data_IF_947796100315
#
_entry.id   IF_947796100315
#
_cell.length_a   1.000
_cell.length_b   1.000
_cell.length_c   1.000
_cell.angle_alpha   90.00
_cell.angle_beta   90.00
_cell.angle_gamma   90.00
#
_symmetry.space_group_name_H-M   'P 1'
#
loop_
_entity.id
_entity.type
_entity.pdbx_description
1 polymer ?
#
# COMPACT_ATOMS: atom_id res chain seq x y z
N UNK A 1 -21.07 -18.47 -58.14
CA UNK A 1 -21.34 -17.77 -57.00
C UNK A 1 -20.20 -17.31 -56.46
N UNK A 2 -19.52 -16.22 -57.12
CA UNK A 2 -18.22 -15.77 -57.40
C UNK A 2 -18.23 -14.86 -55.96
N UNK A 3 -16.98 -15.48 -55.11
CA UNK A 3 -16.38 -14.48 -54.26
C UNK A 3 -15.60 -12.98 -54.36
N UNK A 4 -16.01 -12.67 -53.79
CA UNK A 4 -15.90 -10.99 -53.85
C UNK A 4 -14.63 -10.66 -52.58
N UNK A 5 -12.95 -10.25 -53.43
CA UNK A 5 -12.54 -10.50 -52.35
C UNK A 5 -12.41 -8.84 -51.80
N UNK A 6 -11.64 -9.10 -50.14
CA UNK A 6 -11.93 -7.88 -49.41
C UNK A 6 -10.54 -7.53 -49.24
N UNK A 7 -10.39 -6.09 -50.21
CA UNK A 7 -9.12 -4.97 -50.29
C UNK A 7 -8.63 -4.38 -48.71
N UNK A 8 -7.85 -5.19 -48.24
CA UNK A 8 -6.92 -4.54 -47.45
C UNK A 8 -5.89 -2.67 -47.95
N UNK A 9 -6.06 -1.92 -47.04
CA UNK A 9 -5.83 -0.58 -47.05
C UNK A 9 -4.51 -0.70 -46.26
N UNK A 10 -3.35 -0.21 -46.43
CA UNK A 10 -2.05 0.34 -46.06
C UNK A 10 -0.90 -0.28 -46.07
N UNK A 11 -0.03 -0.64 -46.37
CA UNK A 11 1.56 -0.90 -45.91
C UNK A 11 2.03 -0.71 -47.21
N UNK A 12 2.72 0.84 -46.14
CA UNK A 12 3.88 1.72 -47.43
C UNK A 12 5.29 0.87 -47.41
N UNK A 13 5.29 0.22 -48.93
CA UNK A 13 6.38 -0.01 -49.74
C UNK A 13 7.52 0.78 -49.59
N UNK A 14 8.40 1.07 -48.74
CA UNK A 14 9.20 1.67 -49.12
C UNK A 14 9.87 1.44 -50.70
N UNK A 15 10.10 2.21 -51.70
CA UNK A 15 10.70 2.20 -52.59
C UNK A 15 11.87 2.22 -52.74
N UNK A 16 12.60 1.48 -53.48
CA UNK A 16 14.08 1.49 -53.62
C UNK A 16 14.93 1.60 -55.22
N UNK A 17 15.17 2.92 -55.15
CA UNK A 17 16.24 3.21 -56.54
C UNK A 17 17.31 2.22 -56.45
N UNK A 18 17.85 1.83 -57.85
CA UNK A 18 18.96 1.33 -58.09
C UNK A 18 20.16 2.19 -58.48
N UNK A 19 21.68 1.96 -58.86
CA UNK A 19 22.99 2.00 -59.37
C UNK A 19 23.78 3.05 -58.25
N UNK A 20 24.68 1.74 -58.52
CA UNK A 20 26.25 2.28 -58.86
C UNK A 20 27.68 2.33 -58.21
N UNK A 21 27.87 0.84 -57.48
CA UNK A 21 29.34 1.35 -57.54
C UNK A 21 30.22 1.89 -56.22
N UNK A 22 31.28 0.95 -55.76
CA UNK A 22 32.84 1.09 -55.25
C UNK A 22 32.82 1.61 -53.72
N UNK A 23 33.33 0.39 -53.06
CA UNK A 23 34.31 0.06 -52.70
C UNK A 23 34.45 0.52 -51.44
N UNK A 24 34.75 -0.19 -50.76
CA UNK A 24 36.11 -0.23 -49.41
C UNK A 24 35.97 0.26 -48.00
N UNK A 25 35.61 -0.61 -46.98
CA UNK A 25 37.01 -1.06 -45.82
C UNK A 25 36.38 -0.24 -44.83
N UNK A 26 36.41 -0.61 -43.50
CA UNK A 26 36.45 -1.00 -42.14
C UNK A 26 34.93 0.01 -41.49
N UNK A 27 34.44 -1.12 -41.22
CA UNK A 27 35.43 -1.58 -39.10
C UNK A 27 35.39 -0.55 -38.22
N UNK A 28 35.09 -0.95 -37.08
CA UNK A 28 34.66 -0.66 -35.44
C UNK A 28 33.71 0.10 -35.31
N UNK A 29 33.24 -0.22 -34.39
CA UNK A 29 32.44 0.14 -33.00
C UNK A 29 33.08 1.37 -32.48
N UNK A 30 31.52 1.15 -31.46
CA UNK A 30 31.79 2.18 -30.18
C UNK A 30 31.49 3.77 -30.04
N UNK A 31 30.75 4.59 -29.24
CA UNK A 31 30.47 4.02 -27.81
C UNK A 31 29.20 5.66 -27.55
N UNK A 32 28.74 5.01 -26.81
CA UNK A 32 27.84 6.50 -25.52
C UNK A 32 28.91 7.08 -25.01
N UNK A 33 28.83 8.43 -25.12
CA UNK A 33 28.82 9.56 -24.10
C UNK A 33 29.03 10.60 -24.38
N UNK A 34 28.32 11.71 -23.45
CA UNK A 34 29.25 13.08 -23.05
C UNK A 34 28.98 14.22 -24.10
N UNK A 35 27.68 15.08 -23.63
CA UNK A 35 27.77 16.23 -23.02
C UNK A 35 28.83 17.59 -23.58
N UNK A 36 28.62 18.58 -24.91
CA UNK A 36 29.55 19.50 -24.36
C UNK A 36 28.82 21.08 -24.28
N UNK A 37 29.05 22.16 -23.23
CA UNK A 37 28.26 23.14 -22.93
C UNK A 37 28.46 24.06 -24.04
N UNK A 38 27.34 24.72 -24.83
CA UNK A 38 27.74 26.52 -24.66
C UNK A 38 28.51 26.76 -26.21
N UNK A 39 28.11 27.27 -27.24
CA UNK A 39 28.32 27.94 -28.01
C UNK A 39 26.50 29.40 -27.91
N UNK A 40 26.83 30.56 -27.39
CA UNK A 40 25.90 31.02 -27.69
C UNK A 40 26.02 31.46 -29.79
N UNK A 41 24.92 31.18 -30.17
CA UNK A 41 24.57 31.56 -31.76
C UNK A 41 23.24 32.24 -31.91
N UNK A 42 23.74 33.66 -31.89
CA UNK A 42 22.38 34.21 -32.82
C UNK A 42 21.85 33.74 -33.82
N UNK A 43 21.14 32.61 -34.08
CA UNK A 43 20.17 32.27 -34.87
C UNK A 43 18.50 32.52 -34.92
N UNK A 44 18.47 33.22 -35.41
CA UNK A 44 16.93 33.85 -35.66
C UNK A 44 16.17 32.33 -35.24
N UNK A 45 15.35 32.72 -34.09
CA UNK A 45 14.25 31.90 -33.87
C UNK A 45 13.04 31.88 -34.82
N UNK A 46 13.58 30.60 -35.92
CA UNK A 46 12.17 29.96 -36.94
C UNK A 46 10.49 29.75 -35.86
N UNK A 47 9.84 30.71 -36.24
CA UNK A 47 9.16 30.65 -35.52
C UNK A 47 8.73 29.19 -35.23
N UNK A 48 8.56 28.71 -33.86
CA UNK A 48 8.26 27.31 -33.64
C UNK A 48 6.59 27.66 -34.32
N UNK A 49 6.65 26.78 -34.79
CA UNK A 49 5.02 26.13 -35.67
C UNK A 49 4.15 26.13 -34.49
N UNK A 50 3.48 27.11 -34.29
CA UNK A 50 1.78 26.52 -33.32
C UNK A 50 1.50 25.76 -33.08
N UNK A 51 2.01 24.58 -32.73
CA UNK A 51 1.62 23.12 -32.13
C UNK A 51 0.28 23.45 -32.40
N UNK A 52 -0.54 22.82 -33.91
CA UNK A 52 -2.04 23.20 -33.85
C UNK A 52 -2.47 21.89 -32.50
N UNK A 53 -3.29 22.84 -31.61
CA UNK A 53 -3.94 21.66 -30.56
C UNK A 53 -5.28 20.79 -31.86
N UNK A 54 -5.34 19.66 -31.07
CA UNK A 54 -5.78 18.80 -32.34
C UNK A 54 -7.38 19.28 -32.06
N UNK A 55 -7.93 19.79 -33.03
CA UNK A 55 -9.61 20.38 -33.21
C UNK A 55 -10.38 19.12 -32.39
N UNK A 56 -9.79 18.17 -32.27
CA UNK A 56 -10.83 17.04 -31.80
C UNK A 56 -11.17 17.23 -30.23
N UNK A 57 -9.89 17.26 -29.44
CA UNK A 57 -9.94 17.81 -28.29
C UNK A 57 -11.06 18.44 -27.45
N UNK A 58 -11.43 18.56 -26.51
CA UNK A 58 -12.32 19.63 -25.93
C UNK A 58 -11.55 21.41 -26.06
N UNK A 59 -12.61 22.06 -25.45
CA UNK A 59 -11.83 23.26 -25.41
C UNK A 59 -10.95 23.22 -23.84
N UNK A 60 -11.77 22.43 -22.95
CA UNK A 60 -10.83 22.54 -21.94
C UNK A 60 -9.54 21.53 -21.60
N UNK A 61 -9.88 20.57 -22.44
CA UNK A 61 -8.02 19.79 -22.92
C UNK A 61 -7.21 20.65 -23.71
N UNK A 62 -7.60 21.66 -24.08
CA UNK A 62 -6.62 22.64 -25.13
C UNK A 62 -6.15 23.56 -24.52
N UNK A 63 -6.69 23.81 -22.83
CA UNK A 63 -5.82 24.84 -21.85
C UNK A 63 -4.35 24.08 -21.77
N UNK A 64 -3.63 25.40 -21.72
CA UNK A 64 -1.96 25.64 -21.22
C UNK A 64 -2.03 24.23 -19.87
N UNK A 65 -1.19 23.58 -19.95
CA UNK A 65 -1.06 22.59 -18.94
C UNK A 65 -0.61 23.42 -17.46
N UNK A 66 -0.41 24.60 -17.33
CA UNK A 66 -0.12 25.62 -16.15
C UNK A 66 -1.89 26.01 -15.97
N UNK A 67 -2.28 25.86 -16.48
CA UNK A 67 -3.84 26.18 -16.15
C UNK A 67 -4.75 25.02 -15.66
N UNK A 68 -4.11 23.75 -16.34
CA UNK A 68 -4.92 22.38 -16.11
C UNK A 68 -4.22 22.04 -14.39
N UNK A 69 -3.21 22.32 -13.99
CA UNK A 69 -2.16 21.69 -12.93
C UNK A 69 -3.41 22.93 -11.88
N UNK A 70 -3.19 24.63 -12.11
CA UNK A 70 -4.00 25.37 -11.23
C UNK A 70 -5.43 24.97 -11.08
N UNK A 71 -6.02 24.46 -11.73
CA UNK A 71 -7.74 23.67 -11.59
C UNK A 71 -7.81 22.72 -10.68
N UNK A 72 -6.96 22.05 -11.19
CA UNK A 72 -6.65 20.35 -10.71
C UNK A 72 -6.40 20.73 -9.18
N UNK A 73 -5.70 21.36 -8.65
CA UNK A 73 -5.16 21.95 -7.25
C UNK A 73 -6.28 22.47 -6.95
N UNK A 74 -6.94 23.32 -7.30
CA UNK A 74 -8.51 23.86 -6.56
C UNK A 74 -9.35 22.81 -6.88
N UNK A 75 -9.70 22.13 -7.44
CA UNK A 75 -10.94 21.54 -7.57
C UNK A 75 -10.45 20.15 -6.37
N UNK A 76 -8.88 19.88 -6.15
CA UNK A 76 -8.40 18.70 -5.35
C UNK A 76 -9.13 17.74 -5.87
N UNK A 77 -9.41 16.45 -7.27
CA UNK A 77 -10.36 15.51 -7.85
C UNK A 77 -9.72 15.04 -8.46
N UNK A 78 -9.49 13.80 -8.34
CA UNK A 78 -9.34 12.83 -9.05
C UNK A 78 -9.90 12.13 -10.27
N UNK A 79 -11.12 12.08 -10.27
CA UNK A 79 -11.60 12.36 -11.34
C UNK A 79 -11.17 12.70 -12.83
N UNK A 80 -10.29 14.34 -12.70
CA UNK A 80 -10.05 14.54 -13.76
C UNK A 80 -8.97 14.04 -14.86
N UNK A 81 -7.56 13.55 -13.64
CA UNK A 81 -6.86 12.84 -15.06
C UNK A 81 -7.17 11.63 -14.98
N UNK A 82 -8.89 10.94 -14.18
CA UNK A 82 -9.27 9.96 -15.27
C UNK A 82 -10.14 10.08 -16.17
N UNK A 83 -10.15 11.23 -16.20
CA UNK A 83 -11.25 11.40 -17.25
C UNK A 83 -10.79 11.90 -19.05
N UNK A 84 -9.25 11.91 -18.84
CA UNK A 84 -8.93 11.91 -20.00
C UNK A 84 -7.48 11.65 -19.95
N UNK A 85 -6.60 10.98 -21.16
CA UNK A 85 -5.52 10.80 -21.58
C UNK A 85 -4.77 12.23 -21.45
N UNK A 86 -5.40 13.06 -22.21
CA UNK A 86 -4.26 14.90 -21.91
C UNK A 86 -4.35 15.08 -20.79
N UNK A 87 -5.12 14.93 -19.58
CA UNK A 87 -5.67 15.71 -18.78
C UNK A 87 -4.18 14.69 -17.62
N UNK A 88 -4.54 13.17 -17.95
CA UNK A 88 -3.50 12.43 -17.12
C UNK A 88 -2.13 12.73 -17.37
N UNK A 89 -1.51 13.03 -18.82
CA UNK A 89 -0.52 13.36 -19.28
C UNK A 89 -0.13 14.76 -18.33
N UNK A 90 -0.83 16.10 -18.85
CA UNK A 90 -0.56 17.14 -18.10
C UNK A 90 -0.24 17.20 -16.70
N UNK A 91 -0.88 16.46 -15.38
CA UNK A 91 -0.99 16.21 -14.50
C UNK A 91 0.29 15.48 -14.09
N UNK A 92 1.03 14.90 -14.57
CA UNK A 92 1.73 13.97 -14.56
C UNK A 92 2.83 13.99 -13.55
N UNK A 93 2.61 15.03 -13.35
CA UNK A 93 3.97 15.91 -12.89
C UNK A 93 4.41 15.27 -11.23
N UNK A 94 5.17 15.05 -10.90
CA UNK A 94 5.53 14.71 -9.32
C UNK A 94 4.94 15.47 -8.17
N UNK A 95 5.67 16.87 -8.55
CA UNK A 95 4.98 18.05 -7.98
C UNK A 95 3.34 18.21 -7.64
N UNK A 96 2.73 18.17 -8.61
CA UNK A 96 1.34 18.14 -8.65
C UNK A 96 0.69 16.82 -8.41
N UNK A 97 0.85 15.48 -8.28
CA UNK A 97 0.46 14.76 -7.47
C UNK A 97 0.59 14.42 -5.97
N UNK A 98 2.19 14.77 -5.39
CA UNK A 98 2.56 14.77 -4.24
C UNK A 98 1.91 16.17 -3.56
N UNK A 99 1.71 17.27 -4.02
CA UNK A 99 0.42 18.11 -3.68
C UNK A 99 -1.26 17.33 -3.23
N UNK A 100 -1.50 16.79 -4.31
CA UNK A 100 -2.76 16.67 -4.11
C UNK A 100 -2.77 15.39 -2.88
N UNK A 101 -1.92 14.44 -3.08
CA UNK A 101 -1.68 13.49 -1.84
C UNK A 101 -1.71 13.56 -0.57
N UNK A 102 -0.86 14.86 -0.37
CA UNK A 102 -0.72 15.61 0.92
C UNK A 102 -2.08 16.59 1.40
N UNK A 103 -2.78 17.24 0.21
CA UNK A 103 -4.17 17.81 0.55
C UNK A 103 -4.90 17.00 0.96
N UNK A 104 -4.89 15.33 0.51
CA UNK A 104 -6.11 14.52 0.34
C UNK A 104 -6.10 13.48 1.64
N UNK A 105 -4.30 13.64 2.32
CA UNK A 105 -4.43 12.93 3.09
C UNK A 105 -4.79 13.55 4.59
N UNK A 106 -3.93 15.30 4.34
CA UNK A 106 -3.99 16.03 5.73
C UNK A 106 -5.28 16.51 6.63
N UNK A 107 -6.39 16.35 5.97
CA UNK A 107 -7.93 16.44 6.31
C UNK A 107 -7.82 16.58 8.06
N UNK A 108 -8.44 17.68 8.55
CA UNK A 108 -8.82 17.87 9.50
C UNK A 108 -9.86 17.19 10.06
N UNK A 109 -10.13 16.66 11.07
CA UNK A 109 -10.86 16.00 11.76
C UNK A 109 -12.56 17.11 11.93
N UNK A 110 -12.44 18.04 11.36
CA UNK A 110 -13.69 18.68 11.15
C UNK A 110 -14.53 18.98 10.13
N UNK A 111 -13.98 17.98 9.25
CA UNK A 111 -14.83 17.57 8.39
C UNK A 111 -16.41 16.88 8.57
N UNK A 112 -17.13 17.02 8.41
CA UNK A 112 -18.50 16.86 8.39
C UNK A 112 -18.87 15.03 7.76
N UNK A 113 -18.06 14.91 6.78
CA UNK A 113 -17.99 14.28 5.83
C UNK A 113 -16.95 12.90 5.74
N UNK A 114 -16.70 12.26 7.01
CA UNK A 114 -15.88 11.08 6.68
C UNK A 114 -15.36 10.21 6.01
N UNK A 115 -16.86 9.67 5.51
CA UNK A 115 -16.64 8.68 4.84
C UNK A 115 -16.60 9.06 3.02
N UNK A 116 -16.71 10.36 2.81
CA UNK A 116 -16.19 11.07 1.57
C UNK A 116 -14.91 11.14 1.27
N UNK A 117 -14.38 11.47 2.35
CA UNK A 117 -13.04 11.70 2.40
C UNK A 117 -12.41 10.23 2.41
N UNK A 118 -12.54 9.27 3.50
CA UNK A 118 -11.96 7.63 3.29
C UNK A 118 -12.04 7.92 1.66
N UNK A 119 -12.97 7.38 1.10
CA UNK A 119 -13.63 7.10 -0.55
C UNK A 119 -12.59 8.01 -1.21
N UNK A 120 -12.28 9.09 -0.83
CA UNK A 120 -11.52 10.21 -1.72
C UNK A 120 -10.10 9.69 -1.28
N UNK A 121 -9.75 8.93 -0.01
CA UNK A 121 -8.48 8.87 -0.21
C UNK A 121 -8.31 7.24 -0.91
N UNK A 122 -9.18 6.31 -0.66
CA UNK A 122 -9.02 5.01 -1.00
C UNK A 122 -8.93 5.09 -2.77
N UNK A 123 -9.91 5.99 -3.32
CA UNK A 123 -9.60 6.24 -4.50
C UNK A 123 -7.86 6.46 -5.28
N UNK A 124 -7.54 7.61 -4.52
CA UNK A 124 -6.20 8.33 -4.64
C UNK A 124 -5.27 6.95 -4.41
N UNK A 125 -5.37 6.13 -3.34
CA UNK A 125 -4.40 4.57 -3.26
C UNK A 125 -4.65 3.62 -4.24
N UNK A 126 -5.43 3.68 -4.84
CA UNK A 126 -5.65 2.69 -5.73
C UNK A 126 -5.07 3.30 -7.51
N UNK A 127 -4.34 4.86 -7.24
CA UNK A 127 -4.14 5.14 -8.84
C UNK A 127 -2.60 4.75 -8.93
N UNK A 128 -2.64 4.42 -9.94
CA UNK A 128 -0.78 3.81 -10.41
C UNK A 128 0.15 4.72 -10.39
N UNK A 129 -0.10 6.08 -9.88
CA UNK A 129 0.88 6.84 -9.93
C UNK A 129 1.35 6.87 -8.13
N UNK A 130 0.24 6.49 -7.38
CA UNK A 130 0.61 6.54 -5.98
C UNK A 130 1.09 5.04 -5.74
N UNK A 131 2.89 5.26 -5.53
CA UNK A 131 3.80 4.71 -4.86
C UNK A 131 3.88 4.58 -4.07
N UNK A 132 5.04 3.72 -3.36
CA UNK A 132 5.19 3.81 -1.88
C UNK A 132 6.41 4.69 -1.56
N UNK A 133 6.93 5.26 -2.71
CA UNK A 133 8.02 6.65 -2.35
C UNK A 133 6.68 8.18 -2.56
N UNK A 134 5.83 8.17 -3.04
CA UNK A 134 4.96 9.49 -3.25
C UNK A 134 4.46 9.48 -1.82
N UNK A 135 4.09 7.81 -1.07
CA UNK A 135 2.84 8.37 -0.47
C UNK A 135 4.11 8.53 1.12
N UNK A 136 5.51 7.98 1.12
CA UNK A 136 6.24 8.11 2.08
C UNK A 136 6.54 9.72 1.92
N UNK A 137 6.78 10.43 1.25
CA UNK A 137 7.04 12.03 0.84
C UNK A 137 5.88 12.56 1.52
N UNK A 138 4.64 11.99 0.60
CA UNK A 138 3.27 12.89 1.46
C UNK A 138 3.19 12.83 2.74
N UNK A 139 3.13 11.74 3.59
CA UNK A 139 3.99 11.75 4.77
C UNK A 139 4.22 12.61 5.45
N UNK A 140 6.14 12.64 5.07
CA UNK A 140 7.04 13.40 5.57
C UNK A 140 6.63 14.84 5.41
N UNK A 141 6.08 15.28 4.07
CA UNK A 141 5.83 16.52 3.94
C UNK A 141 4.55 17.11 4.71
N UNK A 142 3.67 16.14 4.63
CA UNK A 142 2.50 16.54 6.01
C UNK A 142 3.20 16.85 7.10
N UNK A 143 3.82 15.51 7.73
CA UNK A 143 4.92 15.99 8.89
C UNK A 143 5.60 17.39 9.39
N UNK A 144 6.36 17.19 8.30
CA UNK A 144 6.84 18.90 7.97
C UNK A 144 5.82 20.34 8.35
N UNK A 145 5.01 20.46 7.67
CA UNK A 145 3.87 21.55 7.67
C UNK A 145 3.10 21.18 8.98
N UNK A 146 2.83 20.05 9.68
CA UNK A 146 2.12 20.03 11.27
C UNK A 146 3.30 20.58 12.76
N UNK A 147 5.19 20.49 11.84
CA UNK A 147 6.13 20.67 12.78
C UNK A 147 5.76 22.97 12.80
N UNK A 148 5.81 23.28 14.19
CA UNK A 148 5.83 24.62 14.49
C UNK A 148 7.21 25.29 14.26
N UNK A 149 6.89 26.26 13.16
CA UNK A 149 7.85 26.97 12.73
C UNK A 149 9.48 27.34 13.79
N UNK A 150 10.79 26.42 13.46
CA UNK A 150 11.91 26.63 14.31
C UNK A 150 11.96 27.88 14.53
N UNK A 151 12.09 28.47 15.73
CA UNK A 151 12.30 30.03 16.09
C UNK A 151 13.77 29.93 15.95
N UNK A 152 14.82 29.50 14.84
CA UNK A 152 15.97 29.56 14.72
C UNK A 152 16.19 30.69 13.51
N UNK A 153 17.39 32.17 13.95
CA UNK A 153 17.58 32.87 13.07
C UNK A 153 16.69 33.97 13.09
N UNK A 154 16.20 35.00 14.33
CA UNK A 154 16.23 36.26 13.74
C UNK A 154 17.61 36.79 13.77
N UNK A 155 18.17 37.54 13.52
CA UNK A 155 19.54 38.62 13.81
C UNK A 155 18.42 39.26 14.76
N UNK A 156 19.55 39.64 16.11
CA UNK A 156 18.79 40.27 16.99
C UNK A 156 19.96 41.47 16.89
N UNK A 157 19.26 42.27 15.92
CA UNK A 157 19.89 43.81 15.77
C UNK A 157 18.58 44.53 16.64
N UNK A 158 18.90 45.29 17.59
CA UNK A 158 18.78 46.14 18.33
C UNK A 158 19.91 47.04 19.57
N UNK A 159 20.61 47.64 19.63
CA UNK A 159 21.06 48.42 20.62
C UNK A 159 19.96 49.57 20.29
N UNK A 160 19.05 49.55 21.64
CA UNK A 160 19.05 51.17 22.50
C UNK A 160 18.35 51.09 23.83
N UNK A 161 18.80 51.81 24.69
CA UNK A 161 17.96 52.15 26.21
C UNK A 161 17.33 51.59 27.19
N UNK A 162 18.36 51.59 28.04
CA UNK A 162 17.99 51.37 29.60
C UNK A 162 16.30 52.72 29.58
N UNK A 163 15.06 52.16 29.83
CA UNK A 163 14.18 52.45 30.90
C UNK A 163 13.47 51.63 31.62
N UNK A 164 13.84 52.02 33.04
CA UNK A 164 13.31 51.14 33.93
C UNK A 164 11.59 51.06 34.23
N UNK A 165 11.28 50.16 34.66
CA UNK A 165 9.41 49.40 34.40
C UNK A 165 9.62 48.25 35.34
N UNK A 166 10.00 48.40 36.81
CA UNK A 166 9.60 46.96 37.87
C UNK A 166 7.80 46.77 37.50
N UNK A 167 7.23 45.36 37.33
CA UNK A 167 5.77 44.88 37.63
C UNK A 167 5.65 43.69 36.22
N UNK A 168 6.30 43.13 36.45
CA UNK A 168 5.32 41.46 36.05
C UNK A 168 6.14 40.48 35.50
N UNK A 169 6.71 40.20 36.62
CA UNK A 169 7.17 38.43 36.67
C UNK A 169 6.23 37.44 37.05
N UNK A 170 6.29 36.51 36.41
CA UNK A 170 5.21 35.25 36.38
C UNK A 170 4.11 35.30 35.76
N UNK A 171 4.14 34.86 34.44
CA UNK A 171 3.11 33.88 33.34
C UNK A 171 3.49 33.47 32.03
N UNK A 172 5.07 33.28 32.00
CA UNK A 172 5.59 32.57 30.70
C UNK A 172 6.28 31.70 30.17
N UNK A 173 5.93 30.72 31.53
CA UNK A 173 6.70 29.86 31.90
C UNK A 173 5.72 28.02 31.73
N UNK A 174 4.41 28.78 31.72
CA UNK A 174 3.40 27.01 31.56
C UNK A 174 2.33 26.69 30.51
N UNK A 175 2.98 27.82 29.40
CA UNK A 175 1.77 27.41 28.53
C UNK A 175 3.20 26.62 27.36
N UNK A 176 4.45 26.71 27.32
CA UNK A 176 5.31 25.58 26.77
C UNK A 176 5.24 24.03 27.01
N UNK A 177 4.84 23.56 28.09
CA UNK A 177 4.34 22.54 28.58
C UNK A 177 3.05 21.41 27.64
N UNK A 178 2.65 22.22 26.58
CA UNK A 178 1.72 21.30 25.45
C UNK A 178 2.30 21.30 24.45
N UNK A 179 3.16 21.47 24.31
CA UNK A 179 3.75 20.98 22.65
C UNK A 179 3.43 19.76 22.27
N UNK A 180 2.35 19.71 21.59
CA UNK A 180 1.99 18.54 21.37
C UNK A 180 2.95 17.89 20.32
N UNK A 181 3.97 16.84 20.94
CA UNK A 181 5.12 15.96 20.25
C UNK A 181 4.45 15.63 18.96
N UNK A 182 4.70 16.03 17.41
CA UNK A 182 4.12 15.04 16.60
C UNK A 182 4.96 14.11 16.14
N UNK A 183 4.55 12.76 16.38
CA UNK A 183 4.87 12.34 16.55
C UNK A 183 6.27 11.58 14.46
N UNK A 184 7.18 11.37 14.79
CA UNK A 184 7.68 11.25 13.66
C UNK A 184 7.66 9.98 13.06
N UNK A 185 7.43 10.12 11.60
CA UNK A 185 6.77 8.75 10.88
C UNK A 185 8.26 8.08 10.64
N UNK A 186 7.67 6.60 11.05
CA UNK A 186 8.71 5.50 10.82
C UNK A 186 8.25 4.70 10.25
N UNK A 187 8.79 4.28 8.54
CA UNK A 187 8.21 3.79 7.59
C UNK A 187 8.35 2.17 8.01
N UNK A 188 9.65 2.04 8.61
CA UNK A 188 10.52 1.01 8.59
C UNK A 188 9.76 -0.45 9.37
N UNK A 189 9.52 0.25 10.87
CA UNK A 189 8.54 -0.27 12.06
C UNK A 189 7.78 0.78 12.42
N UNK A 190 6.66 0.90 11.69
CA UNK A 190 5.55 1.21 12.11
C UNK A 190 4.75 0.78 13.07
N UNK A 191 4.48 -0.06 13.53
CA UNK A 191 4.81 -1.01 15.76
C UNK A 191 5.09 0.00 16.09
N UNK A 192 6.29 0.56 16.11
CA UNK A 192 7.25 1.14 17.14
C UNK A 192 7.29 2.34 17.61
N UNK A 193 6.00 2.99 16.80
CA UNK A 193 5.44 4.28 16.80
C UNK A 193 3.78 4.98 16.91
N UNK A 194 4.01 5.79 17.98
CA UNK A 194 2.47 5.83 18.07
C UNK A 194 1.43 5.96 16.66
N UNK A 195 0.28 5.86 16.69
CA UNK A 195 -0.86 6.13 15.42
C UNK A 195 -0.50 7.96 14.72
N UNK A 196 -0.57 8.18 13.72
CA UNK A 196 -0.46 9.59 12.92
C UNK A 196 -1.91 10.33 13.31
N UNK A 197 -2.20 11.06 13.87
CA UNK A 197 -3.28 11.70 14.14
C UNK A 197 -3.78 12.53 13.02
N UNK A 198 -2.76 13.11 12.26
CA UNK A 198 -2.86 14.29 11.13
C UNK A 198 -3.10 13.33 9.80
N UNK A 199 -3.01 12.20 9.69
CA UNK A 199 -3.22 11.28 8.55
C UNK A 199 -5.07 10.91 8.66
N UNK A 200 -5.64 11.10 7.69
CA UNK A 200 -7.00 10.26 7.19
C UNK A 200 -6.88 9.16 7.27
N UNK A 201 -6.40 8.22 7.63
CA UNK A 201 -6.67 6.40 7.35
C UNK A 201 -7.03 5.95 8.30
N UNK A 202 -8.06 5.23 8.26
CA UNK A 202 -9.31 4.32 9.38
C UNK A 202 -9.51 3.16 8.64
N UNK A 203 -10.52 2.42 8.77
CA UNK A 203 -11.12 1.17 8.66
C UNK A 203 -12.15 1.41 7.44
N UNK A 204 -12.21 2.61 7.13
CA UNK A 204 -13.08 3.12 6.18
C UNK A 204 -12.43 2.97 5.19
N UNK A 205 -11.19 3.23 5.08
CA UNK A 205 -9.94 3.51 4.37
C UNK A 205 -9.50 2.08 3.29
N UNK A 206 -10.15 1.86 1.86
CA UNK A 206 -9.50 0.42 1.38
C UNK A 206 -8.18 0.45 0.67
N UNK A 207 -7.83 -0.75 0.68
CA UNK A 207 -5.91 -0.81 0.41
C UNK A 207 -6.09 -1.09 -1.35
N UNK A 208 -5.67 -0.43 -2.06
CA UNK A 208 -5.11 -0.77 -2.96
C UNK A 208 -5.24 -2.47 -3.53
N UNK A 209 -6.40 -2.50 -4.44
CA UNK A 209 -6.09 -4.17 -4.87
C UNK A 209 -5.18 -4.22 -5.74
N UNK A 210 -4.34 -3.88 -6.36
CA UNK A 210 -2.96 -3.84 -6.50
C UNK A 210 -1.81 -4.57 -5.64
N UNK A 211 -2.41 -3.99 -4.65
CA UNK A 211 -1.72 -4.58 -3.45
C UNK A 211 -1.46 -6.17 -2.99
N UNK A 212 -3.10 -6.64 -3.33
CA UNK A 212 -3.44 -7.60 -3.24
C UNK A 212 -3.12 -9.08 -3.58
N UNK A 213 -2.61 -8.41 -4.51
CA UNK A 213 -2.09 -9.84 -5.91
C UNK A 213 -0.78 -9.85 -6.13
N UNK A 214 0.06 -11.01 -7.18
CA UNK A 214 1.05 -10.72 -7.32
C UNK A 214 1.69 -9.47 -8.55
N UNK A 215 2.96 -9.15 -8.41
CA UNK A 215 4.36 -9.45 -7.86
C UNK A 215 4.56 -9.04 -6.47
N UNK A 216 4.94 -9.68 -5.64
CA UNK A 216 5.42 -9.42 -4.38
C UNK A 216 6.96 -8.82 -4.44
N UNK A 217 6.91 -7.54 -4.20
CA UNK A 217 7.66 -6.77 -4.00
C UNK A 217 7.86 -6.26 -2.94
N UNK A 218 9.38 -6.47 -2.28
CA UNK A 218 9.21 -5.62 -0.96
C UNK A 218 8.88 -4.52 -1.26
N UNK A 219 8.76 -3.08 -1.18
CA UNK A 219 8.14 -2.06 -1.75
C UNK A 219 6.61 -2.26 -1.34
N UNK A 220 6.16 -3.13 -2.15
CA UNK A 220 4.72 -3.22 -2.20
C UNK A 220 4.22 -3.97 -0.68
N UNK A 221 4.83 -4.86 -0.11
CA UNK A 221 4.76 -5.62 1.07
C UNK A 221 4.97 -4.83 2.22
N UNK A 222 5.75 -3.19 1.88
CA UNK A 222 5.74 -2.54 3.05
C UNK A 222 4.59 -1.27 2.83
N UNK A 223 4.50 -1.07 2.05
CA UNK A 223 3.41 -0.38 1.54
C UNK A 223 2.21 -0.83 2.39
N UNK A 224 2.05 -2.01 2.03
CA UNK A 224 0.46 -2.89 2.74
C UNK A 224 0.70 -3.01 4.20
N UNK A 225 1.65 -3.11 4.60
CA UNK A 225 2.32 -3.17 6.35
C UNK A 225 1.38 -1.92 6.97
N UNK A 226 2.21 -0.95 5.89
CA UNK A 226 1.94 0.57 6.39
C UNK A 226 0.76 0.74 6.56
N UNK A 227 -0.18 0.71 5.50
CA UNK A 227 -1.58 0.35 5.07
C UNK A 227 -2.50 -0.10 6.35
N UNK A 228 -2.22 -1.15 6.76
CA UNK A 228 -2.54 -2.22 7.58
C UNK A 228 -2.54 -1.57 9.33
N UNK A 229 -0.79 -1.01 9.70
CA UNK A 229 -0.82 -0.93 10.61
C UNK A 229 -1.57 0.89 10.87
N UNK A 230 -1.92 1.44 9.69
CA UNK A 230 -2.99 2.91 9.87
C UNK A 230 -4.26 2.29 10.04
N UNK A 231 -4.53 1.33 10.49
CA UNK A 231 -6.13 1.07 10.41
C UNK A 231 -7.01 0.60 9.31
N UNK A 232 -6.25 0.86 7.89
CA UNK A 232 -7.11 0.01 6.59
C UNK A 232 -7.38 -1.42 6.88
N UNK A 233 -8.89 -1.68 6.53
CA UNK A 233 -9.46 -3.13 6.38
C UNK A 233 -10.29 -3.18 5.17
N UNK A 234 -10.30 -4.81 4.60
CA UNK A 234 -11.15 -4.62 3.41
C UNK A 234 -12.53 -5.28 3.82
N UNK A 235 -13.20 -4.19 2.87
CA UNK A 235 -14.82 -4.83 2.97
C UNK A 235 -14.88 -6.07 1.92
N UNK A 236 -15.49 -7.09 2.48
CA UNK A 236 -15.82 -8.87 1.78
C UNK A 236 -17.10 -8.67 1.54
N UNK A 237 -17.95 -7.27 1.78
CA UNK A 237 -19.28 -7.94 1.49
C UNK A 237 -19.59 -7.00 0.30
N UNK A 238 -19.05 -5.78 -0.02
CA UNK A 238 -19.51 -5.05 -1.06
C UNK A 238 -18.45 -4.79 -2.34
N UNK A 239 -17.06 -5.48 -2.08
CA UNK A 239 -15.76 -5.30 -2.80
C UNK A 239 -15.40 -6.50 -3.25
N UNK A 240 -14.63 -6.50 -4.67
CA UNK A 240 -14.26 -7.88 -5.45
C UNK A 240 -12.96 -7.77 -4.55
N UNK A 241 -11.99 -6.95 -3.54
CA UNK A 241 -11.03 -6.94 -2.89
C UNK A 241 -10.84 -8.35 -2.30
N UNK A 242 -11.71 -9.17 -1.48
CA UNK A 242 -11.80 -10.16 -0.63
C UNK A 242 -11.24 -11.25 -1.71
N UNK A 243 -12.14 -11.62 -2.99
CA UNK A 243 -11.58 -12.07 -3.60
C UNK A 243 -10.09 -12.13 -4.36
N UNK A 244 -9.92 -10.92 -4.26
CA UNK A 244 -8.21 -10.70 -5.30
C UNK A 244 -7.40 -11.20 -4.08
N UNK A 245 -7.69 -10.64 -2.37
CA UNK A 245 -6.72 -10.96 -1.96
C UNK A 245 -6.77 -12.68 -1.31
N UNK A 246 -7.71 -13.51 -1.78
CA UNK A 246 -7.54 -14.81 -1.34
C UNK A 246 -6.93 -15.87 -3.26
N UNK A 247 -7.17 -14.88 -4.19
CA UNK A 247 -6.58 -15.37 -5.43
C UNK A 247 -4.86 -15.15 -5.15
N UNK A 248 -4.69 -14.22 -4.29
CA UNK A 248 -2.93 -13.66 -3.87
C UNK A 248 -2.85 -14.46 -3.00
N UNK A 249 -3.26 -14.35 -1.73
CA UNK A 249 -2.87 -15.90 -1.08
C UNK A 249 -2.43 -17.07 -1.36
N UNK A 250 -3.21 -17.72 -2.78
CA UNK A 250 -2.67 -19.13 -3.61
C UNK A 250 -1.34 -18.56 -4.59
N UNK A 251 -0.96 -17.33 -4.60
CA UNK A 251 0.01 -16.56 -5.64
C UNK A 251 1.31 -16.86 -4.70
N UNK A 252 1.00 -15.99 -3.54
CA UNK A 252 1.79 -15.87 -2.82
C UNK A 252 2.42 -17.04 -1.90
N UNK A 253 1.42 -18.66 -1.50
CA UNK A 253 2.10 -19.69 -1.51
C UNK A 253 2.75 -20.21 -2.29
N UNK A 254 2.42 -20.05 -3.62
CA UNK A 254 3.56 -20.75 -4.75
C UNK A 254 4.81 -20.45 -4.83
N UNK A 255 4.60 -18.68 -4.56
CA UNK A 255 5.82 -18.18 -4.71
C UNK A 255 6.77 -18.16 -3.54
N UNK A 256 6.40 -18.71 -2.69
CA UNK A 256 6.85 -18.79 -1.14
C UNK A 256 7.05 -17.81 -0.39
N UNK A 257 6.46 -16.41 -0.76
CA UNK A 257 6.45 -15.34 0.21
C UNK A 257 5.86 -15.36 1.42
N UNK A 258 6.44 -15.55 2.35
CA UNK A 258 5.71 -16.05 4.08
C UNK A 258 5.34 -14.29 4.62
N UNK A 259 5.96 -13.43 3.93
CA UNK A 259 5.47 -11.99 4.63
C UNK A 259 4.22 -11.41 3.55
N UNK A 260 3.68 -11.82 2.47
CA UNK A 260 2.37 -11.74 2.06
C UNK A 260 1.55 -12.64 2.59
N UNK A 261 2.33 -13.95 2.82
CA UNK A 261 0.99 -14.20 3.75
C UNK A 261 0.49 -14.08 5.00
N UNK A 262 1.41 -13.79 5.89
CA UNK A 262 1.42 -12.90 6.71
C UNK A 262 0.86 -11.78 7.05
N UNK A 263 0.91 -11.47 5.75
CA UNK A 263 -0.34 -9.59 5.82
C UNK A 263 -1.23 -10.19 5.45
N UNK A 264 -1.47 -10.75 4.27
CA UNK A 264 -3.18 -11.47 4.00
C UNK A 264 -4.24 -11.87 4.71
N UNK A 265 -3.03 -12.53 6.13
CA UNK A 265 -3.58 -13.36 6.71
C UNK A 265 -3.88 -12.85 8.21
N UNK A 266 -3.45 -11.62 8.00
CA UNK A 266 -3.92 -10.37 9.42
C UNK A 266 -5.24 -10.24 9.29
N UNK A 267 -5.61 -9.90 11.06
CA UNK A 267 -6.85 -9.59 11.18
C UNK A 267 -7.32 -8.30 10.23
N UNK A 268 -6.93 -7.28 10.22
CA UNK A 268 -7.34 -6.05 9.08
C UNK A 268 -7.76 -6.78 7.88
N UNK A 269 -6.78 -7.81 6.78
CA UNK A 269 -7.56 -8.22 5.90
C UNK A 269 -8.35 -9.23 5.63
N UNK A 270 -8.03 -10.56 7.02
CA UNK A 270 -8.79 -11.64 7.41
C UNK A 270 -8.90 -12.27 6.24
N UNK A 271 -8.40 -12.79 5.45
CA UNK A 271 -8.14 -14.21 4.25
C UNK A 271 -8.23 -15.17 5.34
N UNK A 272 -8.96 -16.03 5.39
CA UNK A 272 -9.07 -17.11 6.40
C UNK A 272 -8.63 -18.40 5.28
N UNK A 273 -7.62 -19.28 5.32
CA UNK A 273 -7.25 -20.54 4.30
C UNK A 273 -7.83 -21.51 4.73
N UNK A 274 -8.56 -22.48 3.81
CA UNK A 274 -9.10 -23.47 4.05
C UNK A 274 -8.17 -24.71 4.16
N UNK A 275 -8.50 -25.80 3.82
CA UNK A 275 -8.28 -27.71 4.03
C UNK A 275 -7.19 -27.59 3.19
N UNK A 276 -7.85 -26.88 1.55
CA UNK A 276 -7.35 -27.25 0.47
C UNK A 276 -6.31 -26.35 0.07
N UNK A 277 -6.07 -25.06 0.45
CA UNK A 277 -4.53 -24.42 0.23
C UNK A 277 -4.15 -24.57 1.31
N UNK A 278 -4.02 -24.73 3.03
CA UNK A 278 -3.21 -25.56 3.64
C UNK A 278 -2.43 -26.78 3.01
N UNK A 279 -3.28 -27.95 2.18
CA UNK A 279 -2.81 -28.68 1.78
C UNK A 279 -1.74 -28.67 0.64
N UNK A 280 -2.31 -27.79 0.03
CA UNK A 280 -1.56 -27.27 -1.29
C UNK A 280 0.11 -26.56 -0.53
N UNK A 281 0.10 -25.91 0.53
CA UNK A 281 1.38 -25.38 1.19
C UNK A 281 2.19 -26.47 1.51
N UNK A 282 1.52 -27.40 2.63
CA UNK A 282 2.26 -28.44 2.54
C UNK A 282 2.30 -29.67 1.85
N UNK A 283 1.86 -30.15 1.03
CA UNK A 283 2.22 -30.93 -0.14
C UNK A 283 2.84 -30.56 -1.32
N UNK A 284 2.40 -29.63 -2.18
CA UNK A 284 2.61 -28.92 -3.10
C UNK A 284 3.79 -28.26 -2.77
N UNK A 285 3.96 -27.16 -1.98
CA UNK A 285 5.07 -26.57 -1.98
C UNK A 285 5.90 -26.57 -0.74
N UNK A 286 6.02 -27.95 -0.33
CA UNK A 286 7.42 -28.33 0.85
C UNK A 286 7.48 -27.89 1.50
N UNK A 287 6.09 -27.66 2.23
CA UNK A 287 5.90 -27.34 3.86
C UNK A 287 7.28 -26.35 4.08
N UNK A 288 6.58 -24.89 3.77
CA UNK A 288 7.77 -23.61 4.41
C UNK A 288 6.83 -23.71 5.83
N UNK A 289 7.80 -23.29 6.45
CA UNK A 289 7.49 -23.38 8.59
C UNK A 289 7.13 -21.86 8.17
N UNK A 290 7.42 -20.82 7.64
CA UNK A 290 6.72 -19.52 7.47
C UNK A 290 5.14 -19.70 7.19
N UNK A 291 5.30 -19.74 6.15
CA UNK A 291 3.95 -19.69 5.40
C UNK A 291 2.89 -20.75 6.17
N UNK A 292 2.99 -21.78 6.36
CA UNK A 292 2.31 -22.84 7.06
C UNK A 292 1.96 -22.11 8.11
N UNK A 293 2.80 -21.41 9.42
CA UNK A 293 2.71 -20.86 10.26
C UNK A 293 1.37 -19.59 10.77
N UNK A 294 1.82 -18.68 9.41
CA UNK A 294 1.03 -17.86 9.26
C UNK A 294 -0.77 -18.00 9.09
N UNK A 295 -0.66 -19.54 7.70
CA UNK A 295 -1.99 -19.80 7.64
C UNK A 295 -2.67 -20.68 8.56
N UNK A 296 -1.74 -21.64 9.62
CA UNK A 296 -2.92 -22.14 10.75
C UNK A 296 -3.20 -20.78 11.91
N UNK A 297 -2.25 -19.97 12.38
CA UNK A 297 -2.41 -18.59 12.69
C UNK A 297 -3.95 -18.05 12.49
N UNK A 298 -4.22 -17.72 11.14
CA UNK A 298 -5.47 -16.96 10.62
C UNK A 298 -6.69 -17.91 10.67
N UNK A 299 -6.34 -19.22 10.46
CA UNK A 299 -6.95 -20.17 10.40
C UNK A 299 -7.90 -20.54 12.04
N UNK A 300 -6.73 -20.48 13.19
CA UNK A 300 -7.41 -20.80 14.48
C UNK A 300 -7.79 -19.74 15.21
N UNK A 301 -7.85 -18.54 14.53
CA UNK A 301 -8.14 -16.88 14.76
C UNK A 301 -9.66 -17.13 14.20
N UNK A 302 -9.64 -17.41 12.94
CA UNK A 302 -10.81 -17.50 11.91
C UNK A 302 -11.87 -18.32 13.27
N UNK A 303 -11.73 -19.60 13.88
CA UNK A 303 -12.11 -20.88 14.00
C UNK A 303 -12.89 -20.50 15.80
N UNK A 304 -12.05 -19.47 16.25
CA UNK A 304 -12.27 -19.18 17.57
C UNK A 304 -13.21 -18.44 17.43
N UNK A 305 -12.96 -17.11 16.85
CA UNK A 305 -13.91 -15.95 16.29
C UNK A 305 -15.02 -16.37 16.21
N UNK A 306 -15.35 -17.49 14.90
CA UNK A 306 -16.72 -17.69 15.26
C UNK A 306 -17.58 -18.65 15.52
N UNK A 307 -16.89 -19.15 16.47
CA UNK A 307 -17.67 -19.94 18.03
C UNK A 307 -17.81 -18.68 18.35
N UNK A 308 -16.95 -18.13 18.82
CA UNK A 308 -17.29 -17.04 20.08
C UNK A 308 -19.10 -15.91 19.20
N UNK A 309 -18.91 -15.60 18.00
CA UNK A 309 -20.01 -14.76 17.50
C UNK A 309 -21.21 -15.93 17.17
N UNK A 310 -20.76 -17.06 17.41
CA UNK A 310 -21.99 -18.45 16.64
C UNK A 310 -22.39 -18.13 15.19
N UNK A 311 -21.53 -18.01 14.33
CA UNK A 311 -21.12 -17.77 12.89
C UNK A 311 -20.63 -19.36 12.10
N UNK A 312 -20.72 -19.28 11.33
CA UNK A 312 -20.68 -20.94 10.57
C UNK A 312 -18.89 -20.76 10.29
N UNK A 313 -18.75 -21.94 10.93
CA UNK A 313 -16.85 -22.59 11.55
C UNK A 313 -16.52 -22.25 10.04
N UNK A 314 -15.14 -22.02 9.47
CA UNK A 314 -14.35 -21.69 8.66
C UNK A 314 -14.45 -23.16 8.58
N UNK A 315 -13.89 -23.82 6.61
CA UNK A 315 -13.74 -25.27 6.13
C UNK A 315 -11.97 -25.51 6.66
N UNK A 316 -11.89 -25.69 7.69
CA UNK A 316 -10.61 -25.84 8.36
C UNK A 316 -10.53 -27.48 8.75
N UNK A 317 -10.14 -28.51 8.80
CA UNK A 317 -9.36 -29.32 9.16
C UNK A 317 -8.58 -29.91 9.53
N UNK A 318 -7.93 -29.58 10.66
CA UNK A 318 -6.93 -29.80 11.09
C UNK A 318 -6.22 -31.38 11.18
N UNK A 319 -7.11 -32.32 11.54
CA UNK A 319 -7.21 -33.55 11.65
C UNK A 319 -7.41 -34.42 9.97
N UNK A 320 -7.17 -33.54 9.02
CA UNK A 320 -7.46 -34.35 7.79
C UNK A 320 -5.99 -35.17 7.85
N UNK A 321 -7.02 -36.28 7.12
CA UNK A 321 -5.92 -37.05 7.16
C UNK A 321 -4.70 -37.40 6.04
N UNK A 322 -4.98 -36.68 4.94
CA UNK A 322 -3.67 -36.30 3.93
C UNK A 322 -2.49 -36.01 4.59
N UNK A 323 -2.99 -34.92 5.30
CA UNK A 323 -2.14 -33.82 5.84
C UNK A 323 -1.30 -35.01 7.18
N UNK A 324 -1.70 -35.73 7.64
CA UNK A 324 -1.34 -36.62 8.74
C UNK A 324 -0.44 -37.48 8.33
N UNK A 325 -1.26 -38.47 7.33
CA UNK A 325 -0.03 -39.47 6.24
C UNK A 325 1.01 -38.92 5.80
N UNK A 326 1.04 -37.19 5.41
CA UNK A 326 2.51 -37.25 5.32
C UNK A 326 2.94 -36.55 5.85
N UNK A 327 2.78 -36.00 7.03
CA UNK A 327 3.73 -36.07 7.97
C UNK A 327 4.05 -37.02 8.85
N UNK A 328 3.91 -37.82 8.83
CA UNK A 328 3.97 -39.59 9.44
C UNK A 328 5.14 -40.07 8.31
N UNK A 329 4.87 -40.10 7.19
CA UNK A 329 5.99 -40.64 5.97
C UNK A 329 7.17 -39.56 6.05
N UNK A 330 7.13 -38.03 6.21
CA UNK A 330 8.07 -37.62 6.15
C UNK A 330 9.07 -37.24 7.92
N UNK A 331 8.06 -37.80 8.79
CA UNK A 331 8.61 -37.96 10.08
C UNK A 331 9.81 -39.03 10.29
N UNK A 332 9.30 -40.05 9.79
CA UNK A 332 9.90 -41.56 9.07
C UNK A 332 11.10 -41.48 8.41
N UNK A 333 11.44 -40.19 7.63
CA UNK A 333 12.44 -40.05 6.61
C UNK A 333 13.53 -39.16 7.77
N UNK A 334 13.07 -39.04 8.76
CA UNK A 334 14.13 -38.19 9.58
C UNK A 334 14.02 -36.80 9.51
N UNK A 335 13.19 -35.64 8.52
CA UNK A 335 13.02 -34.54 8.13
C UNK A 335 11.72 -33.90 9.82
N UNK A 336 13.00 -33.11 10.08
CA UNK A 336 12.59 -31.78 10.74
C UNK A 336 11.08 -31.24 10.69
N UNK A 337 10.71 -30.97 9.58
CA UNK A 337 9.59 -30.47 9.25
C UNK A 337 8.72 -31.06 9.85
N UNK A 338 8.54 -32.45 9.16
CA UNK A 338 7.43 -33.43 9.59
C UNK A 338 7.18 -33.69 11.43
N UNK A 339 7.55 -33.65 11.87
CA UNK A 339 8.02 -33.62 13.46
C UNK A 339 7.32 -31.97 14.17
N UNK A 340 8.12 -30.73 13.62
CA UNK A 340 7.34 -29.59 13.45
C UNK A 340 5.79 -29.72 13.36
N UNK A 341 5.26 -30.11 11.95
CA UNK A 341 4.31 -29.69 11.77
C UNK A 341 2.86 -30.58 12.74
N UNK A 342 3.56 -32.00 13.20
CA UNK A 342 2.97 -32.37 13.75
C UNK A 342 2.94 -31.87 15.03
N UNK A 343 3.69 -31.12 15.67
CA UNK A 343 3.30 -30.52 17.08
C UNK A 343 2.77 -29.42 17.02
N UNK A 344 2.64 -28.61 15.46
CA UNK A 344 1.67 -27.50 15.83
C UNK A 344 -0.20 -28.25 15.04
N UNK A 345 -0.07 -29.01 14.31
CA UNK A 345 -1.39 -29.19 14.51
C UNK A 345 -2.05 -30.19 15.41
N UNK A 346 -1.55 -30.75 15.97
CA UNK A 346 -1.63 -30.98 17.54
C UNK A 346 -2.49 -30.09 18.21
N UNK A 347 -1.52 -28.85 18.30
CA UNK A 347 -1.19 -27.87 19.29
C UNK A 347 -2.47 -26.84 18.77
N UNK A 348 -3.09 -26.79 17.55
CA UNK A 348 -3.99 -26.29 16.72
C UNK A 348 -5.48 -27.00 17.13
N UNK A 349 -5.45 -28.63 16.62
CA UNK A 349 -6.88 -28.84 17.39
C UNK A 349 -6.92 -28.97 18.51
N UNK A 350 -6.29 -28.23 19.38
CA UNK A 350 -6.27 -28.73 21.01
C UNK A 350 -6.96 -27.74 21.00
N UNK A 351 -6.17 -26.39 20.36
CA UNK A 351 -6.37 -25.23 20.81
C UNK A 351 -7.80 -24.07 20.25
N UNK A 352 -8.41 -25.25 19.41
CA UNK A 352 -9.65 -24.92 18.83
C UNK A 352 -11.06 -25.16 19.75
N UNK A 353 -10.92 -25.75 21.15
CA UNK A 353 -11.54 -25.76 22.02
C UNK A 353 -11.27 -24.14 22.57
N UNK A 354 -10.48 -23.46 22.43
CA UNK A 354 -10.55 -22.16 23.35
C UNK A 354 -11.69 -21.30 22.81
N UNK A 355 -12.25 -20.54 23.90
CA UNK A 355 -12.99 -19.41 23.68
C UNK A 355 -12.92 -17.67 23.25
N UNK A 356 -11.11 -17.30 23.13
CA UNK A 356 -10.79 -16.79 22.90
C UNK A 356 -9.24 -16.69 22.52
N UNK A 357 -9.12 -15.78 21.26
CA UNK A 357 -8.30 -15.62 20.76
C UNK A 357 -7.19 -14.41 20.81
N UNK A 358 -6.47 -14.11 22.03
CA UNK A 358 -5.83 -13.25 22.63
C UNK A 358 -4.14 -13.28 22.49
N UNK A 359 -3.71 -12.14 22.61
CA UNK A 359 -1.88 -11.88 22.45
C UNK A 359 -1.69 -12.70 23.11
N UNK A 360 -1.74 -13.79 25.02
CA UNK A 360 -1.41 -14.99 25.24
C UNK A 360 -1.64 -15.81 24.45
N UNK A 361 -2.65 -16.43 23.83
CA UNK A 361 -3.21 -17.28 23.18
C UNK A 361 -2.12 -17.42 21.50
N UNK A 362 -2.06 -15.98 21.68
CA UNK A 362 -0.80 -16.32 20.09
C UNK A 362 -0.14 -16.43 20.36
N UNK A 363 0.97 -16.03 21.46
CA UNK A 363 2.37 -16.32 22.18
C UNK A 363 2.65 -17.38 22.43
N UNK A 364 1.66 -18.35 23.07
CA UNK A 364 1.46 -19.76 23.21
C UNK A 364 1.88 -21.10 21.80
N UNK A 365 0.86 -20.46 21.13
CA UNK A 365 0.99 -20.78 19.77
C UNK A 365 2.34 -20.71 18.70
N UNK A 366 3.00 -18.93 19.20
CA UNK A 366 3.98 -18.91 18.77
C UNK A 366 5.11 -19.61 19.77
N UNK A 367 5.21 -20.01 20.39
CA UNK A 367 6.49 -20.60 21.37
C UNK A 367 6.33 -21.90 20.74
N UNK A 368 4.87 -22.70 20.03
CA UNK A 368 4.90 -24.28 19.84
C UNK A 368 5.28 -24.12 17.95
N UNK A 369 5.03 -23.11 17.61
CA UNK A 369 5.00 -23.39 15.89
C UNK A 369 5.89 -22.24 15.71
N UNK A 370 6.28 -21.41 16.13
CA UNK A 370 6.90 -19.86 15.46
C UNK A 370 8.01 -19.74 16.33
N UNK A 371 8.89 -20.77 16.15
CA UNK A 371 10.37 -21.00 16.43
C UNK A 371 11.08 -20.52 15.44
N UNK A 372 12.68 -19.61 15.43
CA UNK A 372 13.24 -19.58 14.68
C UNK A 372 14.13 -20.86 14.48
N UNK A 373 14.22 -21.49 15.07
CA UNK A 373 14.82 -22.95 15.03
C UNK A 373 14.11 -23.80 14.02
N UNK A 374 13.43 -23.75 13.46
CA UNK A 374 12.09 -24.75 12.54
C UNK A 374 12.32 -23.63 11.47
N UNK A 375 12.97 -22.68 11.56
CA UNK A 375 12.93 -21.98 10.00
C UNK A 375 12.07 -21.07 9.59
N UNK A 376 11.25 -20.68 11.06
CA UNK A 376 10.13 -19.48 11.56
C UNK A 376 10.72 -18.19 11.03
N UNK A 377 10.50 -17.25 10.00
CA UNK A 377 10.96 -15.85 9.96
C UNK A 377 9.50 -14.92 10.41
N UNK A 378 9.97 -13.98 10.68
CA UNK A 378 9.42 -12.99 11.92
C UNK A 378 9.32 -12.10 10.77
N UNK A 379 7.75 -11.65 11.21
CA UNK A 379 7.43 -10.66 10.03
C UNK A 379 6.53 -9.73 11.42
N UNK A 380 6.38 -8.58 11.34
CA UNK A 380 5.92 -7.31 12.21
C UNK A 380 4.57 -7.09 11.55
N UNK A 381 3.67 -7.78 11.90
CA UNK A 381 1.88 -7.53 11.45
C UNK A 381 1.37 -7.78 12.60
N UNK A 382 0.44 -7.06 12.80
CA UNK A 382 -0.64 -7.44 13.64
C UNK A 382 -1.35 -8.31 13.53
N UNK A 383 -1.38 -9.56 14.43
CA UNK A 383 -1.62 -11.09 14.17
C UNK A 383 -3.05 -10.65 15.47
N UNK A 384 -3.40 -10.13 16.52
CA UNK A 384 -4.42 -10.04 17.57
C UNK A 384 -5.38 -8.65 16.82
N UNK A 385 -7.06 -8.95 16.81
CA UNK A 385 -7.53 -7.21 16.12
C UNK A 385 -7.54 -6.16 17.23
N UNK A 386 -6.80 -5.08 16.31
CA UNK A 386 -6.25 -3.76 17.02
C UNK A 386 -7.75 -3.42 17.35
N UNK A 387 -7.86 -3.60 18.68
CA UNK A 387 -9.04 -3.07 19.30
C UNK A 387 -8.70 -1.46 19.27
N UNK A 388 -9.27 -0.82 18.16
CA UNK A 388 -9.01 0.66 18.32
C UNK A 388 -10.11 1.16 19.08
N UNK A 389 -10.63 1.48 19.73
CA UNK A 389 -11.53 2.41 20.65
C UNK A 389 -11.98 2.96 19.64
N UNK A 390 -13.30 2.33 18.65
CA UNK A 390 -13.96 3.02 18.06
C UNK A 390 -14.66 4.43 19.70
N UNK A 391 -14.24 5.28 19.37
CA UNK A 391 -14.76 6.60 20.08
C UNK A 391 -16.42 6.62 19.87
N UNK A 392 -17.31 6.03 20.87
CA UNK A 392 -18.72 5.58 20.41
C UNK A 392 -19.39 6.01 18.56
N UNK A 393 -19.67 4.98 18.38
CA UNK A 393 -20.73 4.44 17.06
C UNK A 393 -22.08 4.79 18.32
N UNK A 394 -22.35 6.12 18.21
CA UNK A 394 -24.05 6.21 18.93
C UNK A 394 -24.73 5.22 17.96
N UNK A 395 -26.03 4.42 19.12
CA UNK A 395 -27.12 3.76 18.24
C UNK A 395 -27.09 4.51 17.62
N UNK A 396 -27.76 4.38 16.18
CA UNK A 396 -28.54 4.78 15.68
C UNK A 396 -30.13 4.21 15.49
N UNK A 397 -30.99 5.22 16.27
CA UNK A 397 -32.16 5.46 16.99
C UNK A 397 -32.97 4.17 16.52
N UNK A 398 -33.70 2.89 17.03
CA UNK A 398 -34.98 2.57 17.27
C UNK A 398 -35.93 3.75 17.27
N UNK A 399 -36.50 4.00 16.34
CA UNK A 399 -37.66 4.92 16.39
C UNK A 399 -38.89 4.71 15.12
N UNK A 400 -39.93 3.91 15.28
CA UNK A 400 -40.77 3.58 14.65
C UNK A 400 -41.63 3.97 13.09
N UNK A 401 -41.59 3.60 12.40
CA UNK A 401 -43.06 3.39 12.08
C UNK A 401 -43.93 2.38 11.27
#
# INVERSE_FOLDING_TARGET
>A
MDLTPIRIRGRRKRGRTPDSQDASLKNRDRPWKAARFNQASSQPLKNKKKTKRDPTLSKFEQLPTELVQVTFQYCNNISLPLSSYVFARDLSYRNTYLRFAVDTLSKDDASDDKFADAAAVSRMLQCKWMTWDIFKDAIQEIHKRRLPPSRASSPSDSDTDESDDEDAEENQDEDEAQRLVVPVPNFSHPHNQPHLPYLTLSSSVQPPQSLLHEPWTTPKLEFLNYLIWSGCTIDWASSSRGETATAGLATAISGHSHTAVALLCSPAINVVPDTTTLKIAVMDHGCNPSVVFYMLVAALRAHIVSRASGDSAPDINFRDPSLWHWVERVEKAGNRKGRWLKEVLRFASDRMRASVWDEEAFEEFRRVGGREEDGVVRVDVPVVDLVIPEEEAEPAAATAN
#
